data_IF_405654074476
#
_entry.id   IF_405654074476
#
_cell.length_a   1.000
_cell.length_b   1.000
_cell.length_c   1.000
_cell.angle_alpha   90.00
_cell.angle_beta   90.00
_cell.angle_gamma   90.00
#
_symmetry.space_group_name_H-M   'P 1'
#
loop_
_entity.id
_entity.type
_entity.pdbx_description
1 polymer ?
#
# COMPACT_ATOMS: atom_id res chain seq x y z
N UNK A 1 -20.22 -6.67 8.97
CA UNK A 1 -18.50 -6.39 9.50
C UNK A 1 -18.21 -4.85 8.15
N UNK A 2 -18.91 -4.53 7.26
CA UNK A 2 -18.75 -3.43 6.02
C UNK A 2 -18.95 -2.37 6.27
N UNK A 3 -19.68 -1.54 7.34
CA UNK A 3 -20.27 -0.36 7.73
C UNK A 3 -18.67 0.32 7.63
N UNK A 4 -17.43 -0.42 8.97
CA UNK A 4 -16.74 0.73 9.41
C UNK A 4 -15.69 1.42 8.69
N UNK A 5 -15.64 0.64 7.09
CA UNK A 5 -14.50 0.52 6.15
C UNK A 5 -15.33 2.01 5.25
N UNK A 6 -16.71 2.22 5.39
CA UNK A 6 -17.58 2.82 4.08
C UNK A 6 -17.25 4.62 4.25
N UNK A 7 -17.00 5.09 5.20
CA UNK A 7 -16.35 6.59 5.30
C UNK A 7 -15.00 6.51 5.03
N UNK A 8 -14.45 6.06 5.76
CA UNK A 8 -12.89 6.26 4.73
C UNK A 8 -12.75 5.95 3.20
N UNK A 9 -13.74 4.83 2.85
CA UNK A 9 -13.48 5.09 1.07
C UNK A 9 -14.04 5.61 0.64
N UNK A 10 -15.16 6.51 0.93
CA UNK A 10 -15.74 7.57 0.63
C UNK A 10 -14.90 8.62 0.16
N UNK A 11 -14.21 8.86 1.84
CA UNK A 11 -13.56 10.26 1.69
C UNK A 11 -12.17 9.74 0.70
N UNK A 12 -11.55 8.89 0.42
CA UNK A 12 -10.43 8.81 -0.52
C UNK A 12 -10.82 8.63 -1.48
N UNK A 13 -12.19 8.21 -1.92
CA UNK A 13 -12.24 8.18 -3.57
C UNK A 13 -13.19 9.72 -3.98
N UNK A 14 -13.77 10.60 -2.98
CA UNK A 14 -14.10 12.25 -2.79
C UNK A 14 -12.74 12.85 -3.40
N UNK A 15 -11.45 12.62 -2.30
CA UNK A 15 -10.35 13.58 -2.55
C UNK A 15 -10.12 13.23 -3.74
N UNK A 16 -9.52 11.92 -4.35
CA UNK A 16 -9.47 11.86 -5.47
C UNK A 16 -9.66 12.35 -6.71
N UNK A 17 -11.33 12.46 -6.61
CA UNK A 17 -11.67 12.92 -7.62
C UNK A 17 -11.98 14.48 -8.14
N UNK A 18 -11.62 15.21 -6.60
CA UNK A 18 -11.83 16.34 -6.26
C UNK A 18 -10.37 17.04 -6.90
N UNK A 19 -9.36 16.40 -6.64
CA UNK A 19 -8.18 16.82 -6.68
C UNK A 19 -7.26 15.28 -7.03
N UNK A 20 -6.89 15.39 -8.67
CA UNK A 20 -6.52 14.26 -9.50
C UNK A 20 -4.68 14.12 -8.95
N UNK A 21 -4.27 15.41 -8.47
CA UNK A 21 -2.52 14.81 -8.05
C UNK A 21 -3.04 14.01 -6.71
N UNK A 22 -3.82 13.82 -6.24
CA UNK A 22 -3.89 12.70 -4.88
C UNK A 22 -3.93 11.04 -6.04
N UNK A 23 -4.27 11.21 -7.24
CA UNK A 23 -3.76 10.09 -7.83
C UNK A 23 -4.93 8.66 -7.51
N UNK A 24 -4.22 7.90 -7.77
CA UNK A 24 -5.10 6.36 -7.20
C UNK A 24 -5.71 6.35 -6.04
N UNK A 25 -7.26 6.63 -5.52
CA UNK A 25 -7.60 6.64 -4.12
C UNK A 25 -7.21 5.50 -3.40
N UNK A 26 -6.83 4.00 -3.73
CA UNK A 26 -6.55 2.91 -3.40
C UNK A 26 -4.97 3.26 -2.73
N UNK A 27 -3.89 3.88 -3.68
CA UNK A 27 -3.15 4.17 -3.11
C UNK A 27 -3.03 5.26 -1.89
N UNK A 28 -4.04 6.43 -2.02
CA UNK A 28 -4.32 7.23 -0.66
C UNK A 28 -4.78 6.41 0.28
N UNK A 29 -5.45 5.36 0.51
CA UNK A 29 -5.83 4.43 1.25
C UNK A 29 -4.96 3.76 2.45
N UNK A 30 -4.14 3.23 1.42
CA UNK A 30 -2.49 2.58 1.29
C UNK A 30 -2.16 3.08 2.71
N UNK A 31 -1.78 4.45 2.13
CA UNK A 31 -0.72 5.62 2.25
C UNK A 31 -1.19 6.24 3.82
N UNK A 32 -2.39 6.16 4.05
CA UNK A 32 -3.02 6.77 4.98
C UNK A 32 -3.36 5.85 6.37
N UNK A 33 -2.94 4.23 6.07
CA UNK A 33 -2.94 3.22 6.99
C UNK A 33 -1.62 3.10 7.52
N UNK A 34 -0.80 3.19 6.20
CA UNK A 34 0.76 3.35 6.66
C UNK A 34 1.67 4.03 7.59
N UNK A 35 1.01 5.53 7.27
CA UNK A 35 1.26 6.55 8.66
C UNK A 35 0.37 6.31 9.75
N UNK A 36 -0.89 5.87 9.48
CA UNK A 36 -1.44 5.81 10.61
C UNK A 36 -0.71 4.71 12.31
N UNK A 37 -0.36 3.76 10.96
CA UNK A 37 0.57 2.55 11.82
C UNK A 37 1.63 3.06 12.53
N UNK A 38 2.54 3.71 11.25
CA UNK A 38 4.04 4.39 12.01
C UNK A 38 3.54 4.70 13.19
N UNK A 39 2.53 6.02 13.16
CA UNK A 39 2.31 6.74 14.20
C UNK A 39 2.21 5.92 15.52
N UNK A 40 1.28 4.95 15.35
CA UNK A 40 0.87 4.26 16.52
C UNK A 40 2.44 3.65 17.03
N UNK A 41 3.11 2.98 16.16
CA UNK A 41 4.40 2.30 16.82
C UNK A 41 5.35 3.15 17.43
N UNK A 42 5.60 4.29 16.49
CA UNK A 42 6.28 5.92 17.49
C UNK A 42 5.54 5.94 18.38
N UNK A 43 4.28 6.45 18.86
CA UNK A 43 3.39 6.64 19.81
C UNK A 43 3.82 6.10 21.09
N UNK A 44 2.64 6.33 21.83
CA UNK A 44 2.66 5.91 23.25
C UNK A 44 2.12 4.77 23.14
N UNK A 45 1.44 4.15 22.25
CA UNK A 45 1.07 2.57 22.12
C UNK A 45 1.92 1.36 22.22
N UNK A 46 3.33 1.91 21.91
CA UNK A 46 4.58 0.86 21.80
C UNK A 46 4.31 0.49 23.51
N UNK A 47 3.97 0.97 24.36
CA UNK A 47 3.85 0.43 25.75
C UNK A 47 2.66 -0.35 26.36
N UNK A 48 2.11 -0.35 25.27
CA UNK A 48 1.37 -1.52 25.76
C UNK A 48 1.61 -2.93 25.27
N UNK A 49 1.66 -3.90 26.50
CA UNK A 49 2.24 -5.08 26.20
C UNK A 49 1.75 -5.94 24.88
N UNK A 50 0.53 -6.05 24.26
CA UNK A 50 -0.12 -7.16 23.55
C UNK A 50 0.16 -6.33 22.05
N UNK A 51 1.19 -5.07 22.23
CA UNK A 51 1.91 -4.87 20.90
C UNK A 51 3.14 -4.54 20.74
N UNK A 52 3.70 -4.94 22.12
CA UNK A 52 4.96 -4.99 22.03
C UNK A 52 5.45 -7.08 21.98
N UNK A 53 4.37 -7.94 22.45
CA UNK A 53 4.81 -8.92 22.20
C UNK A 53 4.73 -9.25 20.50
N UNK A 54 3.85 -8.38 19.83
CA UNK A 54 3.17 -8.98 18.83
C UNK A 54 4.83 -8.32 17.36
N UNK A 55 4.82 -7.31 18.11
CA UNK A 55 6.36 -6.65 17.57
C UNK A 55 7.52 -7.26 17.59
N UNK A 56 7.96 -7.62 18.73
CA UNK A 56 8.83 -8.49 18.99
C UNK A 56 9.26 -10.04 18.34
N UNK A 57 7.72 -10.44 18.39
CA UNK A 57 7.41 -11.22 17.31
C UNK A 57 7.92 -11.30 15.83
N UNK A 58 7.12 -10.37 15.44
CA UNK A 58 7.13 -10.39 13.78
C UNK A 58 8.06 -9.20 13.32
N UNK A 59 8.98 -8.63 14.35
CA UNK A 59 9.57 -7.43 13.57
C UNK A 59 9.11 -6.94 12.43
N UNK A 60 10.04 -5.89 11.40
CA UNK A 60 9.62 -4.88 10.47
C UNK A 60 10.17 -5.43 9.30
N UNK A 61 9.70 -5.17 8.27
CA UNK A 61 10.22 -5.28 7.11
C UNK A 61 11.52 -3.52 7.00
N UNK A 62 12.51 -3.79 5.67
CA UNK A 62 13.69 -3.17 5.87
C UNK A 62 12.63 -1.72 5.88
N UNK A 63 12.04 -1.58 4.69
CA UNK A 63 10.79 -0.52 4.26
C UNK A 63 10.82 0.09 5.26
N UNK A 64 9.57 -0.41 6.17
CA UNK A 64 9.28 0.02 7.57
C UNK A 64 10.22 0.43 8.63
N UNK A 65 11.55 -0.09 8.50
CA UNK A 65 12.44 0.43 9.42
C UNK A 65 13.18 1.58 8.93
N UNK A 66 12.96 1.61 7.80
CA UNK A 66 13.61 3.27 7.15
C UNK A 66 12.45 4.06 7.29
N UNK A 67 11.58 4.01 7.17
CA UNK A 67 10.25 4.72 7.62
C UNK A 67 10.44 5.45 8.59
N UNK A 68 10.27 4.29 9.44
CA UNK A 68 10.50 4.66 11.16
C UNK A 68 11.64 5.54 11.57
N UNK A 69 12.44 5.24 10.18
CA UNK A 69 14.02 5.63 11.37
C UNK A 69 13.82 7.41 10.99
N UNK A 70 13.18 7.40 9.63
CA UNK A 70 13.15 9.06 9.45
C UNK A 70 12.00 9.79 10.29
N UNK A 71 11.10 9.30 11.17
CA UNK A 71 10.06 9.70 11.69
C UNK A 71 10.99 10.32 12.91
N UNK A 72 10.83 11.96 12.94
CA UNK A 72 11.75 12.19 13.97
C UNK A 72 11.32 11.50 15.83
N UNK A 73 11.35 10.70 15.91
CA UNK A 73 11.28 9.80 17.18
C UNK A 73 12.14 8.99 17.94
N UNK A 74 13.34 8.93 17.78
CA UNK A 74 14.42 8.42 18.09
C UNK A 74 14.10 7.57 19.26
N UNK A 75 13.58 8.01 20.35
CA UNK A 75 13.59 7.04 21.76
C UNK A 75 12.45 6.25 21.13
N UNK A 76 11.07 6.24 20.59
CA UNK A 76 10.00 5.51 20.71
C UNK A 76 11.14 3.98 19.82
N UNK A 77 12.00 4.39 18.73
CA UNK A 77 12.25 3.82 17.68
C UNK A 77 13.43 2.94 18.62
N UNK A 78 14.03 3.44 19.29
CA UNK A 78 14.79 3.29 20.46
C UNK A 78 14.50 1.66 21.14
N UNK A 79 13.23 2.18 21.93
CA UNK A 79 12.40 1.33 22.86
C UNK A 79 12.03 -0.05 22.18
N UNK A 80 11.58 -0.04 20.95
CA UNK A 80 11.06 -1.07 20.21
C UNK A 80 12.44 -1.72 19.48
N UNK A 81 13.06 -0.87 19.69
CA UNK A 81 14.52 -1.83 19.26
C UNK A 81 15.19 -2.68 19.91
N UNK A 82 15.42 -1.91 21.58
CA UNK A 82 15.72 -2.61 22.70
C UNK A 82 15.09 -4.11 22.85
N UNK A 83 13.76 -3.88 23.33
CA UNK A 83 12.70 -4.76 23.25
C UNK A 83 13.10 -6.22 21.84
N UNK A 84 12.86 -6.01 20.75
CA UNK A 84 12.76 -6.95 19.92
C UNK A 84 14.46 -7.07 20.05
N UNK A 85 15.30 -6.64 20.28
CA UNK A 85 16.70 -7.43 20.39
C UNK A 85 16.68 -8.33 21.70
N UNK A 86 16.39 -8.17 22.15
CA UNK A 86 16.59 -8.69 23.97
C UNK A 86 15.60 -10.02 23.40
N UNK A 87 14.24 -9.94 23.08
CA UNK A 87 13.67 -11.42 22.95
C UNK A 87 14.38 -12.06 21.84
N UNK A 88 14.70 -11.59 20.61
CA UNK A 88 15.86 -12.17 19.39
C UNK A 88 17.01 -13.68 19.72
N UNK A 89 18.01 -12.08 21.07
CA UNK A 89 18.72 -12.67 21.52
C UNK A 89 18.12 -14.18 22.42
N UNK A 90 17.16 -13.86 23.06
CA UNK A 90 16.44 -15.13 23.85
C UNK A 90 16.42 -16.33 22.81
N UNK A 91 15.51 -16.04 21.87
CA UNK A 91 15.25 -17.02 20.78
C UNK A 91 17.05 -18.01 19.90
N UNK A 92 18.01 -16.96 19.78
CA UNK A 92 18.93 -17.56 19.28
C UNK A 92 20.02 -18.30 20.07
N UNK A 93 19.71 -17.44 21.26
CA UNK A 93 20.69 -18.65 22.22
C UNK A 93 20.21 -19.75 22.70
N UNK A 94 18.54 -19.80 22.63
CA UNK A 94 18.43 -21.20 23.27
C UNK A 94 18.09 -22.11 22.41
N UNK A 95 18.45 -21.79 20.53
CA UNK A 95 18.57 -22.67 19.84
C UNK A 95 19.55 -23.18 20.15
N UNK A 96 21.16 -22.71 20.32
CA UNK A 96 22.88 -22.86 20.42
C UNK A 96 22.87 -24.15 21.14
N UNK A 97 21.34 -24.48 22.29
CA UNK A 97 21.88 -25.67 22.85
C UNK A 97 21.06 -26.59 22.01
N UNK A 98 20.07 -26.26 21.18
CA UNK A 98 19.29 -27.75 20.78
C UNK A 98 19.96 -28.07 19.20
N UNK A 99 20.52 -27.22 18.76
CA UNK A 99 21.33 -27.62 17.54
C UNK A 99 23.00 -28.24 17.35
N UNK A 100 22.95 -28.66 19.00
CA UNK A 100 23.98 -29.65 19.32
C UNK A 100 22.86 -30.81 19.45
N UNK A 101 21.78 -31.16 19.40
CA UNK A 101 21.51 -32.53 19.63
C UNK A 101 20.09 -32.94 18.24
N UNK A 102 19.87 -32.06 17.18
CA UNK A 102 19.21 -32.42 16.04
C UNK A 102 19.87 -31.79 15.18
N UNK A 103 19.91 -32.45 13.86
CA UNK A 103 20.30 -32.08 12.37
C UNK A 103 20.00 -30.67 12.19
N UNK A 104 20.34 -30.48 11.05
CA UNK A 104 19.94 -30.03 9.90
C UNK A 104 18.84 -28.58 9.44
N UNK A 105 18.31 -28.37 10.71
CA UNK A 105 17.48 -27.70 10.57
C UNK A 105 17.30 -26.78 11.91
N UNK A 106 18.26 -25.96 12.28
CA UNK A 106 18.81 -25.59 13.50
C UNK A 106 17.25 -24.54 13.77
N UNK A 107 17.27 -24.27 14.76
CA UNK A 107 15.72 -23.10 15.17
C UNK A 107 16.13 -22.03 15.18
N UNK A 108 17.28 -21.54 15.38
CA UNK A 108 18.05 -20.09 14.45
C UNK A 108 17.36 -19.42 13.21
N UNK A 109 17.82 -20.68 12.37
CA UNK A 109 17.98 -20.67 10.58
C UNK A 109 16.25 -20.34 10.46
N UNK A 110 15.03 -21.14 11.49
CA UNK A 110 13.93 -21.24 11.12
C UNK A 110 13.46 -19.49 11.59
N UNK A 111 13.87 -19.30 12.42
CA UNK A 111 13.59 -18.16 13.21
C UNK A 111 13.77 -16.79 12.29
N UNK A 112 15.21 -16.75 11.92
CA UNK A 112 15.76 -15.24 11.05
C UNK A 112 14.89 -15.45 9.80
N UNK A 113 14.53 -16.97 9.26
CA UNK A 113 13.55 -17.09 8.19
C UNK A 113 12.42 -16.36 8.23
N UNK A 114 11.83 -16.60 9.35
CA UNK A 114 10.57 -16.20 9.53
C UNK A 114 10.45 -14.45 9.99
N UNK A 115 11.55 -13.65 10.61
CA UNK A 115 11.78 -12.64 10.20
C UNK A 115 11.72 -11.95 9.15
N UNK A 116 12.83 -12.66 8.01
CA UNK A 116 12.58 -12.21 7.03
C UNK A 116 11.60 -11.87 6.05
N UNK A 117 10.73 -12.59 6.04
CA UNK A 117 9.27 -12.91 5.82
C UNK A 117 8.19 -11.85 6.61
N UNK A 118 8.39 -11.76 7.65
CA UNK A 118 7.36 -10.91 8.58
C UNK A 118 7.66 -9.14 9.21
N UNK A 119 6.54 -8.65 8.76
CA UNK A 119 6.26 -6.85 8.99
C UNK A 119 4.90 -7.05 9.95
N UNK A 120 4.75 -6.50 11.06
CA UNK A 120 3.92 -5.66 11.95
C UNK A 120 3.04 -4.91 11.33
N UNK A 121 3.84 -4.10 10.34
CA UNK A 121 3.36 -2.79 10.02
C UNK A 121 2.73 -3.29 8.53
N UNK A 122 3.14 -3.95 7.85
CA UNK A 122 2.63 -4.88 6.41
C UNK A 122 1.09 -5.59 6.94
N UNK A 123 1.78 -6.26 7.86
CA UNK A 123 0.24 -7.28 8.14
C UNK A 123 -0.89 -6.65 8.61
N UNK A 124 -0.80 -5.27 9.19
CA UNK A 124 -1.81 -4.75 9.69
C UNK A 124 -2.21 -3.93 8.95
N UNK A 125 -1.73 -3.23 7.79
CA UNK A 125 -2.16 -2.94 6.60
C UNK A 125 -2.33 -3.39 5.99
N UNK A 126 -2.42 -4.40 5.84
CA UNK A 126 -3.09 -5.69 4.54
C UNK A 126 -4.18 -6.09 5.39
N UNK A 127 -4.84 -6.39 6.21
CA UNK A 127 -5.62 -7.02 7.10
C UNK A 127 -7.13 -5.57 6.89
N UNK A 128 -5.99 -4.44 6.97
CA UNK A 128 -7.47 -3.09 7.05
C UNK A 128 -7.70 -2.71 5.39
N UNK A 129 -6.64 -2.66 4.61
CA UNK A 129 -6.51 -2.54 3.51
C UNK A 129 -7.35 -3.92 2.49
N UNK A 130 -7.40 -4.60 2.88
CA UNK A 130 -7.99 -5.37 1.89
C UNK A 130 -10.12 -6.00 2.33
N UNK A 131 -10.54 -5.32 3.43
CA UNK A 131 -11.35 -4.85 4.34
C UNK A 131 -11.97 -3.40 2.94
N UNK A 132 -11.20 -2.64 3.34
CA UNK A 132 -11.57 -1.32 2.34
C UNK A 132 -11.42 -1.59 1.13
N UNK A 133 -10.89 -2.61 0.22
CA UNK A 133 -10.97 -2.94 -1.29
C UNK A 133 -12.08 -3.81 -1.41
N UNK A 134 -12.88 -4.63 -0.31
CA UNK A 134 -13.76 -5.28 -0.26
C UNK A 134 -15.32 -4.15 -0.41
N UNK A 135 -15.29 -3.19 0.49
CA UNK A 135 -16.35 -1.93 0.61
C UNK A 135 -16.36 -1.51 -0.69
N UNK A 136 -15.32 -1.43 -1.45
CA UNK A 136 -15.18 -0.72 -2.71
C UNK A 136 -16.55 -1.36 -3.61
N UNK A 137 -16.24 -2.46 -3.69
CA UNK A 137 -16.83 -3.57 -3.95
C UNK A 137 -18.33 -3.63 -3.38
N UNK A 138 -18.84 -3.73 -2.39
CA UNK A 138 -19.66 -3.37 -1.72
C UNK A 138 -20.36 -1.93 -1.99
N UNK A 139 -20.51 -0.89 -2.10
CA UNK A 139 -20.48 0.17 -2.46
C UNK A 139 -21.09 0.48 -3.96
N UNK A 140 -20.03 -0.14 -4.80
CA UNK A 140 -20.24 -0.24 -6.13
C UNK A 140 -21.97 -1.04 -6.60
N UNK A 141 -21.65 -2.54 -5.68
CA UNK A 141 -23.20 -2.97 -5.93
C UNK A 141 -24.12 -2.08 -5.52
N UNK A 142 -24.12 -1.66 -4.16
CA UNK A 142 -25.40 -1.47 -3.30
C UNK A 142 -25.52 -0.12 -3.49
N UNK A 143 -24.56 1.28 -3.97
CA UNK A 143 -24.70 2.43 -3.76
C UNK A 143 -24.62 3.20 -5.50
N UNK A 144 -25.63 3.54 -5.64
CA UNK A 144 -25.50 4.15 -7.15
C UNK A 144 -24.82 5.36 -7.44
N UNK A 145 -25.08 6.39 -6.41
CA UNK A 145 -23.48 7.48 -6.22
C UNK A 145 -22.58 7.34 -6.23
N UNK A 146 -22.02 6.08 -6.00
CA UNK A 146 -20.67 5.04 -5.42
C UNK A 146 -19.93 4.55 -6.90
N UNK A 147 -21.16 4.94 -8.12
CA UNK A 147 -20.50 4.35 -9.14
C UNK A 147 -20.14 5.79 -9.85
N UNK A 148 -21.00 6.22 -9.72
CA UNK A 148 -20.38 7.86 -10.99
C UNK A 148 -19.35 8.51 -9.86
N UNK A 149 -19.02 7.88 -8.56
CA UNK A 149 -17.73 8.48 -7.84
C UNK A 149 -16.50 7.75 -8.63
N UNK A 150 -16.79 6.46 -8.57
CA UNK A 150 -15.98 5.43 -9.23
C UNK A 150 -15.45 5.65 -10.50
N UNK A 151 -16.22 6.19 -11.53
CA UNK A 151 -16.22 6.99 -12.88
C UNK A 151 -15.88 7.68 -13.11
N UNK A 152 -15.54 8.84 -12.54
CA UNK A 152 -14.47 10.20 -11.92
C UNK A 152 -13.34 10.15 -11.46
N UNK A 153 -12.83 9.00 -11.04
CA UNK A 153 -11.56 9.07 -10.65
C UNK A 153 -10.41 9.12 -11.74
N UNK A 154 -9.05 9.61 -11.05
CA UNK A 154 -8.58 9.89 -12.42
C UNK A 154 -8.03 8.85 -12.75
N UNK A 155 -6.75 7.81 -11.80
CA UNK A 155 -7.09 6.57 -12.65
C UNK A 155 -7.00 5.61 -11.35
N UNK A 156 -6.67 4.28 -11.65
CA UNK A 156 -6.57 3.08 -10.93
C UNK A 156 -5.15 2.64 -11.06
N UNK A 157 -4.47 2.44 -10.49
CA UNK A 157 -2.62 2.29 -10.77
C UNK A 157 -3.08 0.59 -11.23
N UNK A 158 -1.80 -0.40 -12.08
CA UNK A 158 -2.23 -1.43 -12.35
C UNK A 158 -2.42 -2.13 -11.62
N UNK A 159 -1.60 -2.43 -10.02
CA UNK A 159 -2.09 -3.32 -8.88
C UNK A 159 -3.08 -3.49 -8.68
N UNK A 160 -3.82 -2.05 -8.25
CA UNK A 160 -4.83 -1.74 -7.28
C UNK A 160 -6.19 -2.07 -8.81
N UNK A 161 -6.11 -1.38 -10.01
CA UNK A 161 -6.81 -1.96 -10.69
C UNK A 161 -7.39 -3.54 -10.81
N UNK A 162 -6.29 -4.45 -11.22
CA UNK A 162 -6.08 -5.75 -10.69
C UNK A 162 -7.10 -6.36 -9.35
N UNK A 163 -6.56 -5.73 -8.25
CA UNK A 163 -7.23 -5.83 -7.46
C UNK A 163 -8.76 -5.82 -6.94
N UNK A 164 -9.44 -4.59 -7.58
CA UNK A 164 -10.57 -4.59 -8.08
C UNK A 164 -11.05 -4.99 -8.73
N UNK A 165 -10.67 -6.04 -9.88
CA UNK A 165 -11.27 -6.65 -10.73
C UNK A 165 -11.37 -7.90 -10.27
N UNK A 166 -10.36 -8.61 -9.52
CA UNK A 166 -10.66 -9.43 -8.46
C UNK A 166 -11.47 -9.92 -7.70
N UNK A 167 -11.67 -8.99 -6.90
CA UNK A 167 -12.50 -8.95 -5.47
C UNK A 167 -13.83 -8.68 -6.43
N UNK A 168 -14.27 -7.76 -7.37
CA UNK A 168 -15.33 -7.71 -7.91
C UNK A 168 -16.01 -9.19 -8.59
N UNK A 169 -14.65 -9.66 -9.38
CA UNK A 169 -15.24 -11.22 -10.30
C UNK A 169 -15.55 -11.88 -8.88
N UNK A 170 -15.12 -12.21 -7.53
CA UNK A 170 -15.57 -12.83 -6.07
C UNK A 170 -16.79 -12.34 -5.55
N UNK A 171 -17.10 -11.25 -5.74
CA UNK A 171 -18.35 -10.86 -4.97
C UNK A 171 -19.48 -10.53 -6.22
N UNK A 172 -19.48 -9.30 -7.57
CA UNK A 172 -20.40 -8.97 -8.02
C UNK A 172 -21.05 -10.64 -8.52
N UNK A 173 -22.91 -10.10 -8.89
CA UNK A 173 -23.17 -11.24 -9.59
C UNK A 173 -22.60 -10.82 -11.32
N UNK A 174 -22.62 -11.89 -12.29
CA UNK A 174 -22.52 -12.01 -13.37
C UNK A 174 -22.95 -10.44 -14.56
N UNK A 175 -24.17 -9.96 -14.07
CA UNK A 175 -24.30 -8.65 -14.58
C UNK A 175 -23.82 -7.21 -14.22
N UNK A 176 -23.77 -7.11 -13.07
CA UNK A 176 -23.07 -6.21 -12.22
C UNK A 176 -21.67 -6.21 -12.43
N UNK A 177 -20.93 -7.28 -12.25
CA UNK A 177 -19.52 -7.21 -12.70
C UNK A 177 -19.07 -6.75 -14.35
N UNK A 178 -19.84 -7.40 -15.01
CA UNK A 178 -19.81 -6.60 -16.49
C UNK A 178 -19.67 -5.35 -16.51
N UNK A 179 -20.88 -4.31 -15.91
CA UNK A 179 -21.07 -3.37 -15.65
C UNK A 179 -19.94 -2.16 -15.08
N UNK A 180 -19.28 -3.37 -14.26
CA UNK A 180 -18.03 -2.46 -13.12
C UNK A 180 -16.98 -2.97 -13.62
N UNK A 181 -17.00 -3.80 -15.15
CA UNK A 181 -15.45 -4.16 -15.58
C UNK A 181 -15.39 -3.01 -16.66
N UNK A 182 -16.41 -2.49 -17.62
CA UNK A 182 -16.83 -1.55 -18.54
C UNK A 182 -16.63 0.03 -17.73
N UNK A 183 -16.40 -0.01 -16.59
CA UNK A 183 -17.09 1.55 -15.66
C UNK A 183 -15.44 1.83 -15.13
N UNK A 184 -14.56 0.92 -14.56
CA UNK A 184 -13.30 1.12 -14.64
C UNK A 184 -12.25 1.08 -15.50
N UNK A 185 -12.38 0.39 -16.05
CA UNK A 185 -12.26 -0.35 -17.84
C UNK A 185 -12.06 1.54 -18.64
N UNK A 186 -13.14 2.20 -18.51
CA UNK A 186 -13.21 3.52 -18.87
C UNK A 186 -12.08 4.23 -18.60
N UNK A 187 -12.46 4.23 -17.26
CA UNK A 187 -11.17 5.39 -16.26
C UNK A 187 -9.70 4.67 -16.70
N UNK A 188 -9.31 3.62 -16.51
CA UNK A 188 -8.55 3.03 -16.88
C UNK A 188 -7.60 3.04 -18.29
N UNK A 189 -8.46 3.04 -19.35
CA UNK A 189 -8.02 3.22 -20.88
C UNK A 189 -8.11 4.89 -21.24
N UNK A 190 -8.91 5.93 -20.61
CA UNK A 190 -8.87 7.19 -20.41
C UNK A 190 -7.39 7.79 -20.13
N UNK A 191 -6.57 7.29 -19.11
CA UNK A 191 -5.35 7.68 -18.35
C UNK A 191 -4.36 6.99 -18.98
N UNK A 192 -4.33 5.71 -19.47
CA UNK A 192 -2.95 5.32 -20.21
C UNK A 192 -3.34 5.90 -21.76
N UNK A 193 -4.27 6.23 -22.24
CA UNK A 193 -4.12 6.86 -23.62
C UNK A 193 -3.65 8.43 -23.10
N UNK A 194 -3.73 9.36 -22.05
CA UNK A 194 -3.29 10.61 -21.95
C UNK A 194 -1.80 9.92 -21.43
N UNK A 195 -1.53 9.03 -20.72
CA UNK A 195 0.02 9.02 -20.24
C UNK A 195 0.47 8.74 -21.50
N UNK A 196 0.09 7.59 -21.97
CA UNK A 196 1.06 7.31 -23.49
C UNK A 196 1.45 8.76 -24.27
N UNK A 197 0.61 9.59 -24.73
CA UNK A 197 0.89 10.59 -25.32
C UNK A 197 1.83 11.55 -24.45
N UNK A 198 1.56 11.85 -23.13
CA UNK A 198 2.54 12.78 -22.04
C UNK A 198 4.36 11.68 -22.01
N UNK A 199 4.02 10.21 -22.07
CA UNK A 199 5.49 9.90 -22.28
C UNK A 199 6.20 10.01 -23.84
N UNK A 200 5.09 9.89 -25.30
CA UNK A 200 5.52 10.11 -26.47
C UNK A 200 5.99 11.49 -26.31
N UNK A 201 5.25 12.72 -25.88
CA UNK A 201 5.53 14.52 -25.93
C UNK A 201 7.57 14.43 -25.26
N UNK A 202 7.25 13.49 -23.64
CA UNK A 202 8.46 13.62 -23.22
C UNK A 202 9.46 13.16 -24.16
N UNK A 203 9.86 12.25 -24.56
CA UNK A 203 10.48 11.91 -25.66
C UNK A 203 10.96 12.62 -26.66
N UNK A 204 10.15 13.24 -27.10
CA UNK A 204 10.40 14.36 -28.08
C UNK A 204 10.65 15.69 -28.04
N UNK A 205 10.65 15.88 -26.61
CA UNK A 205 11.80 17.29 -25.83
C UNK A 205 13.07 17.03 -26.10
N UNK A 206 13.61 15.74 -26.36
CA UNK A 206 15.20 15.34 -26.47
C UNK A 206 15.57 15.77 -27.63
N UNK A 207 14.63 15.81 -28.44
CA UNK A 207 14.89 16.24 -30.35
C UNK A 207 14.70 17.96 -30.25
N UNK A 208 15.89 17.78 -30.80
CA UNK A 208 16.19 19.63 -30.91
C UNK A 208 15.05 20.39 -31.72
N UNK A 209 13.99 19.86 -32.94
CA UNK A 209 13.20 20.27 -33.58
C UNK A 209 12.32 20.81 -32.37
N UNK A 210 12.02 20.15 -31.50
CA UNK A 210 10.99 20.56 -30.31
C UNK A 210 11.61 21.49 -29.04
N UNK A 211 12.28 22.28 -29.23
CA UNK A 211 13.23 22.41 -28.38
C UNK A 211 12.16 23.65 -27.69
N UNK A 212 11.99 24.37 -29.04
CA UNK A 212 10.89 25.65 -28.81
C UNK A 212 9.65 25.33 -28.27
N UNK A 213 8.82 24.25 -28.14
CA UNK A 213 7.69 23.84 -27.75
C UNK A 213 8.04 23.63 -26.11
N UNK A 214 6.52 24.06 -25.96
CA UNK A 214 5.80 23.69 -24.16
C UNK A 214 6.24 22.40 -23.65
N UNK A 215 6.96 22.23 -22.61
CA UNK A 215 6.67 20.88 -22.09
C UNK A 215 5.28 20.32 -21.68
N UNK A 216 4.00 20.87 -22.11
CA UNK A 216 2.67 20.38 -21.51
C UNK A 216 2.64 19.71 -20.31
N UNK A 217 1.85 18.74 -19.96
CA UNK A 217 1.60 18.13 -18.94
C UNK A 217 3.40 16.71 -18.76
N UNK A 218 4.31 16.82 -19.77
CA UNK A 218 5.02 16.10 -20.16
C UNK A 218 6.21 15.52 -19.03
N UNK A 219 6.46 16.78 -18.49
CA UNK A 219 7.87 16.80 -17.22
C UNK A 219 7.71 16.16 -16.42
N UNK A 220 6.70 15.52 -15.40
CA UNK A 220 6.74 14.63 -14.81
C UNK A 220 5.63 13.06 -15.17
N UNK A 221 5.86 13.02 -16.32
CA UNK A 221 4.89 11.63 -17.40
C UNK A 221 6.32 10.42 -16.76
N UNK A 222 7.69 10.22 -17.00
CA UNK A 222 8.20 8.98 -16.63
C UNK A 222 8.08 8.98 -14.62
N UNK A 223 8.03 9.65 -14.21
CA UNK A 223 7.21 9.48 -13.11
C UNK A 223 5.99 8.98 -12.84
N UNK A 224 4.94 9.68 -13.25
CA UNK A 224 3.74 8.86 -13.41
C UNK A 224 3.56 7.50 -13.87
N UNK A 225 4.53 7.74 -15.23
CA UNK A 225 4.12 6.25 -15.72
C UNK A 225 4.58 4.77 -14.70
N UNK A 226 5.61 5.19 -14.07
CA UNK A 226 5.95 4.46 -12.56
C UNK A 226 5.40 4.43 -11.74
N UNK A 227 4.47 5.19 -11.31
CA UNK A 227 3.51 5.41 -10.32
C UNK A 227 2.24 4.62 -10.30
N UNK A 228 1.87 4.93 -11.78
CA UNK A 228 0.66 3.99 -12.50
C UNK A 228 1.17 2.31 -12.73
N UNK A 229 2.27 1.90 -13.05
CA UNK A 229 2.56 0.78 -13.33
C UNK A 229 2.67 -0.60 -11.91
N UNK A 230 3.39 0.39 -10.66
CA UNK A 230 3.78 -0.32 -9.73
C UNK A 230 2.67 0.30 -8.33
N UNK A 231 1.90 0.89 -8.23
CA UNK A 231 1.40 1.61 -7.80
C UNK A 231 2.19 2.70 -6.77
N UNK A 232 1.82 3.20 -5.69
CA UNK A 232 2.89 4.22 -4.89
C UNK A 232 2.47 3.81 -3.10
N UNK A 233 2.61 2.70 -3.32
CA UNK A 233 2.73 2.09 -2.09
C UNK A 233 3.47 2.34 -0.83
N UNK A 234 4.39 3.34 -1.35
CA UNK A 234 5.83 3.42 0.20
C UNK A 234 6.06 4.58 -0.74
N UNK A 235 5.46 5.76 -0.51
CA UNK A 235 6.40 7.32 -0.78
C UNK A 235 7.26 7.58 0.45
N UNK A 236 8.29 7.57 0.74
CA UNK A 236 9.17 8.42 1.49
C UNK A 236 8.86 9.78 0.94
N UNK A 237 8.02 10.61 0.95
CA UNK A 237 7.52 12.01 0.69
C UNK A 237 8.53 13.28 1.73
#
# INVERSE_FOLDING_TARGET
MEQIYTIPVNEAFDASRADHSCGCPMCALYRKLEENELELILGASMMEPDVRIQTNKEGFCRTHYDMMFVRKNRLGMALTLESHLKELQGDLKSGFIGSLIQGADAKPTKRIKALENSCYVCRRIDFHFQHMAQTVIYLYDTVEEFREKLAAQPYFCLPHYRLLLERGDARLGKKRMAEFTDAIGRVQNAYLATLTEDISWFCKKFDYRYDAEPWKNSKDSVERAIKFLRADLHSND
#
